data_IF_008758041103
#
_entry.id   IF_008758041103
#
_cell.length_a   1.000
_cell.length_b   1.000
_cell.length_c   1.000
_cell.angle_alpha   90.00
_cell.angle_beta   90.00
_cell.angle_gamma   90.00
#
_symmetry.space_group_name_H-M   'P 1'
#
loop_
_entity.id
_entity.type
_entity.pdbx_description
1 polymer ?
#
# COMPACT_ATOMS: atom_id res chain seq x y z
N UNK A 1 26.48 14.02 18.83
CA UNK A 1 26.38 12.99 19.29
C UNK A 1 26.58 12.08 18.85
N UNK A 2 27.20 10.81 19.41
CA UNK A 2 28.39 9.69 18.62
C UNK A 2 27.58 9.05 17.81
N UNK A 3 27.63 8.23 16.54
CA UNK A 3 26.77 7.42 15.77
C UNK A 3 26.62 6.22 16.30
N UNK A 4 27.96 5.95 17.33
CA UNK A 4 27.35 5.12 18.25
C UNK A 4 25.93 5.06 19.28
N UNK A 5 25.39 6.05 19.65
CA UNK A 5 24.29 6.37 20.78
C UNK A 5 23.23 6.34 19.18
N UNK A 6 23.24 6.27 18.00
CA UNK A 6 21.98 6.27 17.37
C UNK A 6 22.09 4.83 17.21
N UNK A 7 22.86 3.94 16.65
CA UNK A 7 22.82 2.80 16.45
C UNK A 7 22.40 1.69 17.52
N UNK A 8 22.92 1.92 18.59
CA UNK A 8 22.33 1.54 20.10
C UNK A 8 20.59 1.60 19.68
N UNK A 9 20.28 3.57 19.40
CA UNK A 9 18.52 3.68 19.76
C UNK A 9 17.84 3.25 18.55
N UNK A 10 17.95 2.41 17.09
CA UNK A 10 17.87 1.92 16.61
C UNK A 10 17.65 0.42 16.94
N UNK A 11 18.70 -0.19 17.33
CA UNK A 11 18.68 -1.91 17.70
C UNK A 11 17.68 -2.10 18.94
N UNK A 12 17.41 -0.92 20.17
CA UNK A 12 17.04 -1.23 20.94
C UNK A 12 15.56 -0.72 20.51
N UNK A 13 14.86 0.26 19.68
CA UNK A 13 13.68 -0.04 18.83
C UNK A 13 13.10 -0.98 18.46
N UNK A 14 14.16 -1.71 17.17
CA UNK A 14 13.80 -2.99 16.52
C UNK A 14 13.61 -4.16 17.67
N UNK A 15 14.18 -4.34 19.01
CA UNK A 15 13.85 -4.89 19.58
C UNK A 15 12.76 -5.40 20.43
N UNK A 16 12.10 -3.90 20.63
CA UNK A 16 11.24 -3.89 21.06
C UNK A 16 9.39 -4.16 20.60
N UNK A 17 9.87 -3.85 19.39
CA UNK A 17 9.44 -4.28 18.67
C UNK A 17 8.88 -5.73 18.20
N UNK A 18 9.81 -6.58 18.09
CA UNK A 18 9.94 -7.81 18.35
C UNK A 18 9.30 -8.45 19.66
N UNK A 19 9.75 -7.99 21.02
CA UNK A 19 9.37 -8.07 21.88
C UNK A 19 7.89 -7.89 22.19
N UNK A 20 7.17 -6.82 21.49
CA UNK A 20 5.36 -6.33 21.28
C UNK A 20 5.21 -7.61 20.70
N UNK A 21 5.76 -8.44 19.28
CA UNK A 21 4.88 -9.14 19.10
C UNK A 21 4.66 -10.80 19.67
N UNK A 22 5.86 -10.87 20.57
CA UNK A 22 6.18 -12.19 21.42
C UNK A 22 5.07 -12.01 22.68
N UNK A 23 4.76 -10.59 23.09
CA UNK A 23 3.70 -10.28 24.16
C UNK A 23 2.36 -10.40 23.46
N UNK A 24 2.32 -10.20 22.08
CA UNK A 24 1.04 -9.97 21.67
C UNK A 24 0.59 -11.20 21.52
N UNK A 25 1.12 -12.00 20.78
CA UNK A 25 1.19 -13.90 20.45
C UNK A 25 0.84 -14.16 21.59
N UNK A 26 1.45 -13.91 22.45
CA UNK A 26 1.17 -14.84 24.04
C UNK A 26 0.20 -14.57 24.75
N UNK A 27 -0.91 -13.50 23.93
CA UNK A 27 -1.67 -13.03 24.22
C UNK A 27 -2.99 -13.21 23.60
N UNK A 28 -2.92 -13.94 22.79
CA UNK A 28 -3.84 -14.47 21.36
C UNK A 28 -4.26 -13.27 20.22
N UNK A 29 -3.13 -11.95 20.59
CA UNK A 29 -3.54 -11.09 19.71
C UNK A 29 -2.16 -11.82 18.12
N UNK A 30 -2.54 -11.51 17.40
CA UNK A 30 -1.98 -11.97 16.13
C UNK A 30 -1.68 -10.65 15.08
N UNK A 31 -0.64 -10.22 14.34
CA UNK A 31 -0.32 -9.20 13.64
C UNK A 31 -1.28 -9.39 12.58
N UNK A 32 -1.95 -8.59 12.13
CA UNK A 32 -2.69 -8.67 10.36
C UNK A 32 -2.49 -8.13 9.68
N UNK A 33 -1.71 -6.96 10.02
CA UNK A 33 -1.03 -5.76 8.90
C UNK A 33 0.65 -5.64 10.13
N UNK A 34 0.95 -4.19 9.21
CA UNK A 34 2.77 -4.23 9.66
C UNK A 34 2.44 -3.62 11.28
N UNK A 35 1.24 -2.79 11.46
CA UNK A 35 1.57 -2.16 12.49
C UNK A 35 0.33 -2.56 14.03
N UNK A 36 0.11 -3.39 13.13
CA UNK A 36 -1.38 -4.12 14.38
C UNK A 36 -1.48 -5.25 14.28
N UNK A 37 -2.42 -5.64 15.46
CA UNK A 37 -2.66 -6.86 15.81
C UNK A 37 -4.37 -6.83 16.40
N UNK A 38 -4.47 -7.90 16.07
CA UNK A 38 -5.90 -8.33 16.93
C UNK A 38 -6.45 -10.12 17.43
N UNK A 39 -7.27 -9.83 18.08
CA UNK A 39 -7.88 -11.44 18.06
C UNK A 39 -8.21 -11.76 16.93
N UNK A 40 -8.26 -13.12 16.65
CA UNK A 40 -9.11 -13.97 15.57
C UNK A 40 -10.34 -13.14 15.31
N UNK A 41 -11.08 -12.63 14.53
CA UNK A 41 -12.08 -12.27 13.82
C UNK A 41 -12.41 -10.43 14.48
N UNK A 42 -11.39 -10.07 14.81
CA UNK A 42 -11.52 -8.78 15.78
C UNK A 42 -10.51 -7.99 14.39
N UNK A 43 -9.79 -8.37 13.73
CA UNK A 43 -9.03 -7.37 12.76
C UNK A 43 -10.27 -5.99 12.60
N UNK A 44 -9.20 -4.98 12.51
CA UNK A 44 -9.93 -3.83 12.09
C UNK A 44 -10.09 -3.68 10.44
N UNK A 45 -11.29 -4.05 10.25
CA UNK A 45 -11.65 -3.79 8.74
C UNK A 45 -11.68 -2.31 8.34
N UNK A 46 -11.95 -1.20 9.09
CA UNK A 46 -11.63 -0.04 8.33
C UNK A 46 -9.97 -0.09 7.59
N UNK A 47 -9.33 -0.45 8.45
CA UNK A 47 -7.59 -0.53 8.29
C UNK A 47 -7.26 -1.24 7.37
N UNK A 48 -7.81 -2.51 7.08
CA UNK A 48 -8.63 -3.84 6.09
C UNK A 48 -8.64 -2.54 4.35
N UNK A 49 -10.06 -2.42 4.73
CA UNK A 49 -10.34 -1.61 3.55
C UNK A 49 -9.93 -0.59 2.91
N UNK A 50 -8.35 0.38 3.72
CA UNK A 50 -7.55 1.07 3.04
C UNK A 50 -6.37 0.16 2.45
N UNK A 51 -5.75 -0.92 2.95
CA UNK A 51 -4.86 -1.85 2.35
C UNK A 51 -5.51 -2.84 1.21
N UNK A 52 -6.60 -2.68 1.01
CA UNK A 52 -7.36 -3.64 -0.24
C UNK A 52 -8.07 -2.43 -0.90
N UNK A 53 -7.62 -0.62 -1.10
CA UNK A 53 -8.17 -0.44 -1.81
C UNK A 53 -10.00 -0.34 -2.17
N UNK A 54 -10.63 -0.13 -1.00
CA UNK A 54 -11.90 -0.48 -0.97
C UNK A 54 -12.23 1.03 -0.76
N UNK A 55 -13.26 1.55 -1.92
CA UNK A 55 -13.66 2.99 -1.60
C UNK A 55 -13.57 3.43 -0.52
N UNK A 56 -13.53 4.75 -0.45
CA UNK A 56 -13.97 5.47 0.86
C UNK A 56 -13.97 7.29 0.66
N UNK A 57 -14.76 7.91 1.12
CA UNK A 57 -15.39 9.41 1.29
C UNK A 57 -14.34 9.69 2.92
N UNK A 58 -13.37 10.54 2.60
CA UNK A 58 -13.27 11.47 3.54
C UNK A 58 -13.54 12.71 3.98
N UNK A 59 -13.95 13.10 5.67
CA UNK A 59 -14.49 13.88 6.21
C UNK A 59 -14.17 15.07 6.39
N UNK A 60 -14.07 16.07 6.26
CA UNK A 60 -13.19 17.20 7.09
C UNK A 60 -12.07 17.82 6.42
N UNK A 61 -11.16 18.88 7.14
CA UNK A 61 -10.10 19.16 6.17
C UNK A 61 -9.09 18.68 6.34
N UNK A 62 -8.23 18.50 5.02
CA UNK A 62 -7.11 17.90 4.43
C UNK A 62 -7.74 16.18 4.23
N UNK A 63 -9.05 15.75 4.61
CA UNK A 63 -9.08 14.55 4.73
C UNK A 63 -9.01 13.93 2.98
N UNK A 64 -8.49 12.81 3.05
CA UNK A 64 -8.83 12.24 1.64
C UNK A 64 -9.84 11.28 1.15
N UNK A 65 -10.29 11.18 0.02
CA UNK A 65 -10.86 10.19 -0.78
C UNK A 65 -10.31 9.22 -1.44
N UNK A 66 -11.18 8.10 -1.95
CA UNK A 66 -10.88 7.69 -2.86
C UNK A 66 -12.09 6.83 -3.25
N UNK A 67 -12.00 7.09 -5.06
CA UNK A 67 -14.06 6.62 -5.26
C UNK A 67 -13.74 6.33 -6.79
N UNK A 68 -14.53 5.85 -7.33
CA UNK A 68 -14.91 5.19 -8.49
C UNK A 68 -15.20 6.91 -9.50
N UNK A 69 -13.97 6.81 -10.75
CA UNK A 69 -14.39 7.76 -11.44
C UNK A 69 -15.24 8.35 -12.24
N UNK A 70 -16.32 6.85 -12.10
CA UNK A 70 -17.76 7.63 -12.78
C UNK A 70 -18.49 8.07 -11.66
N UNK A 71 -18.46 8.21 -10.60
CA UNK A 71 -19.02 9.13 -9.50
C UNK A 71 -18.33 10.42 -9.45
N UNK A 72 -17.44 10.98 -9.89
CA UNK A 72 -16.93 12.11 -10.08
C UNK A 72 -17.52 13.19 -11.62
N UNK A 73 -17.53 12.03 -12.22
CA UNK A 73 -17.28 12.59 -13.88
C UNK A 73 -18.88 11.51 -14.16
N UNK A 74 -19.85 12.36 -15.29
CA UNK A 74 -20.63 11.49 -15.91
C UNK A 74 -20.54 11.33 -17.30
N UNK A 75 -19.22 11.12 -17.36
CA UNK A 75 -18.08 10.18 -18.40
C UNK A 75 -17.95 8.96 -18.55
N UNK A 76 -18.41 8.09 -19.09
CA UNK A 76 -18.19 6.50 -19.53
C UNK A 76 -17.01 6.01 -19.69
N UNK A 77 -16.12 6.95 -20.20
CA UNK A 77 -14.39 6.91 -19.78
C UNK A 77 -13.54 6.89 -18.69
N UNK A 78 -14.15 6.63 -17.91
CA UNK A 78 -13.98 6.81 -16.08
C UNK A 78 -14.41 5.47 -15.06
N UNK A 79 -15.23 4.68 -16.46
CA UNK A 79 -15.80 3.72 -15.54
C UNK A 79 -14.17 2.16 -15.58
N UNK A 80 -14.58 2.42 -14.51
CA UNK A 80 -13.52 1.07 -13.90
C UNK A 80 -12.14 2.06 -13.38
N UNK A 81 -12.23 2.76 -13.52
CA UNK A 81 -10.81 3.77 -13.13
C UNK A 81 -11.09 4.62 -11.69
N UNK A 82 -10.12 4.49 -10.31
CA UNK A 82 -10.16 5.32 -9.08
C UNK A 82 -9.83 6.54 -9.36
N UNK A 83 -10.49 7.52 -8.57
CA UNK A 83 -9.93 8.88 -8.24
C UNK A 83 -9.93 9.54 -6.93
N UNK A 84 -8.80 9.81 -7.04
CA UNK A 84 -8.25 10.51 -5.41
C UNK A 84 -8.54 11.77 -5.50
N UNK A 85 -9.33 12.66 -4.40
CA UNK A 85 -9.36 14.02 -3.87
C UNK A 85 -8.68 14.19 -2.48
N UNK A 86 -8.44 15.55 -2.48
CA UNK A 86 -8.32 15.69 -1.06
C UNK A 86 -8.76 16.69 -0.48
N UNK A 87 -9.97 17.29 0.64
CA UNK A 87 -10.15 18.28 1.04
C UNK A 87 -9.25 19.61 1.21
N UNK A 88 -9.78 20.88 1.35
CA UNK A 88 -9.03 22.02 1.24
C UNK A 88 -8.31 21.63 3.21
N UNK A 89 -7.30 22.40 2.86
CA UNK A 89 -6.62 22.18 4.48
C UNK A 89 -7.10 23.47 5.80
N UNK A 90 -7.64 24.69 4.84
CA UNK A 90 -8.33 25.34 5.64
C UNK A 90 -9.77 25.47 5.77
N UNK A 91 -10.19 25.54 6.94
CA UNK A 91 -11.91 25.49 7.65
C UNK A 91 -12.87 26.23 6.34
N UNK A 92 -12.20 27.21 6.52
CA UNK A 92 -12.85 28.45 5.27
C UNK A 92 -13.43 27.94 4.01
N UNK A 93 -12.27 27.43 3.37
CA UNK A 93 -12.12 26.97 2.38
C UNK A 93 -13.28 25.04 1.58
N UNK A 94 -12.54 24.42 2.90
CA UNK A 94 -13.46 23.76 3.36
C UNK A 94 -14.98 23.63 3.63
N UNK A 95 -15.44 24.84 4.04
CA UNK A 95 -16.97 25.14 4.09
C UNK A 95 -17.93 25.21 3.03
N UNK A 96 -16.50 25.82 2.30
CA UNK A 96 -17.12 26.54 0.81
C UNK A 96 -16.96 25.47 -0.23
N UNK A 97 -16.56 24.60 -0.07
CA UNK A 97 -15.58 23.66 -1.17
C UNK A 97 -17.13 22.74 -1.76
N UNK A 98 -18.06 22.83 -1.18
CA UNK A 98 -19.30 21.88 -1.75
C UNK A 98 -20.01 22.60 -3.18
N UNK A 99 -19.47 24.01 -3.39
CA UNK A 99 -20.03 24.69 -4.35
C UNK A 99 -18.83 24.67 -5.61
N UNK A 100 -17.35 24.41 -5.06
CA UNK A 100 -16.47 24.44 -6.05
C UNK A 100 -16.58 23.06 -6.37
N UNK A 101 -16.28 22.52 -7.75
CA UNK A 101 -15.89 21.12 -8.50
C UNK A 101 -14.49 20.67 -7.47
N UNK A 102 -14.52 19.89 -7.05
CA UNK A 102 -13.77 19.17 -6.60
C UNK A 102 -12.29 18.91 -7.76
N UNK A 103 -11.50 18.99 -7.62
CA UNK A 103 -10.39 18.76 -8.57
C UNK A 103 -9.73 17.26 -8.30
N UNK A 104 -10.52 16.49 -8.05
CA UNK A 104 -10.32 15.06 -8.23
C UNK A 104 -9.33 14.51 -9.54
N UNK A 105 -8.09 13.73 -8.89
CA UNK A 105 -7.02 13.24 -9.80
C UNK A 105 -6.83 11.50 -9.88
N UNK A 106 -7.84 11.79 -11.29
CA UNK A 106 -7.75 10.24 -11.69
C UNK A 106 -6.09 9.60 -11.58
N UNK A 107 -6.36 8.29 -11.06
CA UNK A 107 -5.24 7.39 -11.08
C UNK A 107 -4.94 7.08 -12.60
N UNK A 108 -4.08 6.55 -12.69
CA UNK A 108 -3.50 6.09 -13.77
C UNK A 108 -3.47 5.10 -13.76
N UNK A 109 -3.78 3.48 -14.63
CA UNK A 109 -3.39 2.09 -14.64
C UNK A 109 -1.88 1.70 -13.26
N UNK A 110 -0.67 2.41 -13.94
CA UNK A 110 -0.22 2.23 -13.39
C UNK A 110 0.50 2.71 -11.77
N UNK A 111 -0.36 3.77 -11.16
CA UNK A 111 -0.45 4.15 -10.20
C UNK A 111 -1.40 3.17 -8.97
N UNK A 112 -2.72 2.58 -10.25
CA UNK A 112 -3.36 1.97 -9.24
C UNK A 112 -2.86 0.36 -9.10
N UNK A 113 -1.56 0.18 -9.93
CA UNK A 113 -0.88 -1.00 -9.99
C UNK A 113 0.42 -1.02 -8.89
N UNK A 114 0.53 0.28 -8.51
CA UNK A 114 1.93 0.18 -7.69
C UNK A 114 1.21 0.48 -6.27
N UNK A 115 0.12 1.44 -6.51
CA UNK A 115 -0.75 0.95 -4.75
C UNK A 115 -1.04 -0.20 -4.73
N UNK A 116 -1.78 -1.40 -5.44
CA UNK A 116 -1.92 -2.25 -5.12
C UNK A 116 -0.87 -3.17 -4.98
N UNK A 117 0.52 -2.57 -5.10
CA UNK A 117 1.60 -3.71 -4.53
C UNK A 117 2.04 -3.22 -3.04
N UNK A 118 2.10 -1.82 -3.10
CA UNK A 118 2.19 -1.42 -1.84
C UNK A 118 1.89 -1.58 -0.70
N UNK A 119 0.02 -1.42 -0.72
CA UNK A 119 -1.03 -1.10 0.47
C UNK A 119 -0.87 -2.63 0.92
N UNK A 120 -1.23 -3.75 -0.55
CA UNK A 120 -1.39 -5.12 -0.47
C UNK A 120 -0.38 -5.51 0.51
N UNK A 121 1.20 -5.57 0.20
CA UNK A 121 1.80 -6.22 0.93
C UNK A 121 2.13 -5.44 2.55
N UNK A 122 1.24 -4.20 3.07
CA UNK A 122 1.41 -4.20 4.52
C UNK A 122 0.64 -5.38 5.19
N UNK A 123 -0.38 -6.30 4.59
CA UNK A 123 -1.27 -7.14 5.14
C UNK A 123 -0.07 -8.33 5.31
N UNK A 124 -0.07 -9.15 6.29
CA UNK A 124 0.53 -10.25 6.82
C UNK A 124 0.25 -11.39 5.88
N UNK A 125 -0.91 -11.24 5.16
CA UNK A 125 -1.18 -12.31 3.92
C UNK A 125 -0.61 -11.95 2.80
N UNK A 126 -0.02 -10.71 2.58
CA UNK A 126 0.14 -10.03 1.21
C UNK A 126 -0.54 -9.94 0.35
N UNK A 127 -0.75 -10.09 -0.88
CA UNK A 127 -1.26 -9.66 -2.35
C UNK A 127 -1.39 -11.33 -2.85
N UNK A 128 -2.93 -11.36 -3.47
CA UNK A 128 -3.02 -12.41 -4.46
C UNK A 128 -3.08 -12.10 -5.73
N UNK A 129 -2.19 -12.83 -6.28
CA UNK A 129 -1.74 -12.93 -8.00
C UNK A 129 -3.12 -13.14 -8.87
N UNK A 130 -3.92 -13.70 -8.32
CA UNK A 130 -5.40 -13.56 -9.19
C UNK A 130 -5.98 -12.75 -9.08
N UNK A 131 -6.29 -11.80 -7.82
CA UNK A 131 -6.72 -11.16 -7.62
C UNK A 131 -6.22 -9.42 -8.61
N UNK A 132 -5.03 -9.67 -8.56
CA UNK A 132 -4.25 -8.48 -9.57
C UNK A 132 -4.92 -8.90 -10.98
N UNK A 133 -5.01 -10.34 -10.82
CA UNK A 133 -4.85 -11.15 -12.79
C UNK A 133 -6.20 -10.01 -12.90
N UNK A 134 -7.32 -10.20 -12.33
CA UNK A 134 -8.86 -10.31 -12.36
C UNK A 134 -9.20 -8.68 -12.54
N UNK A 135 -8.02 -8.07 -11.54
CA UNK A 135 -8.21 -6.66 -11.62
C UNK A 135 -7.25 -5.57 -12.81
N UNK A 136 -6.62 -6.19 -13.20
CA UNK A 136 -5.51 -5.05 -14.34
C UNK A 136 -5.39 -6.03 -15.60
N UNK A 137 -6.08 -7.27 -15.67
CA UNK A 137 -6.24 -8.44 -17.15
C UNK A 137 -4.59 -8.43 -17.01
N UNK A 138 -3.32 -8.39 -16.48
CA UNK A 138 -2.24 -8.86 -16.44
C UNK A 138 -2.07 -9.51 -15.67
N UNK A 139 -0.70 -10.57 -16.21
CA UNK A 139 -0.04 -11.52 -14.86
C UNK A 139 0.56 -10.41 -13.72
N UNK A 140 0.64 -10.93 -12.39
CA UNK A 140 1.84 -9.79 -11.82
C UNK A 140 3.12 -10.45 -12.07
N UNK A 141 3.44 -11.24 -12.33
CA UNK A 141 4.71 -11.93 -13.60
C UNK A 141 5.41 -11.11 -14.36
N UNK A 142 4.56 -11.44 -14.95
CA UNK A 142 4.59 -10.28 -16.00
C UNK A 142 5.28 -8.86 -15.89
N UNK A 143 4.92 -8.12 -15.02
CA UNK A 143 4.68 -6.97 -14.22
C UNK A 143 5.78 -6.44 -13.38
N UNK A 144 5.83 -7.33 -12.48
CA UNK A 144 6.20 -7.15 -11.62
C UNK A 144 7.36 -8.51 -10.98
N UNK A 145 8.25 -9.20 -11.88
CA UNK A 145 8.26 -10.94 -11.31
C UNK A 145 10.00 -10.31 -11.39
N UNK A 146 10.26 -9.40 -12.23
CA UNK A 146 12.00 -8.82 -11.52
C UNK A 146 12.05 -8.45 -10.35
N UNK A 147 11.50 -7.10 -9.69
CA UNK A 147 11.64 -6.54 -8.70
C UNK A 147 11.10 -7.98 -7.48
N UNK A 148 10.34 -8.72 -7.86
CA UNK A 148 9.77 -9.56 -6.83
C UNK A 148 10.82 -10.99 -6.67
N UNK A 149 11.47 -11.13 -8.04
CA UNK A 149 12.94 -12.35 -7.94
C UNK A 149 13.82 -11.44 -7.26
N UNK A 150 14.08 -10.36 -7.48
CA UNK A 150 15.28 -9.59 -6.67
C UNK A 150 14.73 -9.49 -5.44
N UNK A 151 13.69 -9.02 -4.39
CA UNK A 151 13.29 -9.63 -3.25
C UNK A 151 13.64 -10.16 -2.98
N UNK A 152 12.78 -10.79 -3.50
CA UNK A 152 13.14 -12.99 -2.84
C UNK A 152 14.40 -13.23 -2.43
N UNK A 153 15.96 -12.88 -3.55
CA UNK A 153 16.96 -13.38 -3.29
C UNK A 153 17.54 -11.93 -2.37
N UNK A 154 17.59 -11.42 -1.93
CA UNK A 154 17.20 -10.42 -0.59
C UNK A 154 16.94 -11.17 0.61
N UNK A 155 15.60 -12.05 0.66
CA UNK A 155 14.86 -12.63 1.60
C UNK A 155 13.98 -11.68 2.28
N UNK A 156 13.17 -10.66 1.77
CA UNK A 156 12.65 -9.52 2.01
C UNK A 156 11.15 -10.03 1.29
N UNK A 157 10.74 -10.76 0.53
CA UNK A 157 9.34 -11.41 0.35
C UNK A 157 9.55 -12.80 -0.04
N UNK A 158 8.53 -13.32 0.04
CA UNK A 158 8.47 -14.84 0.21
C UNK A 158 7.21 -14.73 -1.31
N UNK A 159 6.83 -16.01 -2.09
CA UNK A 159 6.19 -16.56 -2.68
C UNK A 159 5.54 -17.19 -2.72
N UNK A 160 4.36 -18.15 -2.94
CA UNK A 160 3.62 -19.34 -3.58
C UNK A 160 3.05 -19.23 -5.11
N UNK A 161 2.43 -20.25 -5.02
CA UNK A 161 1.39 -19.82 -6.45
C UNK A 161 0.74 -19.07 -6.57
N UNK A 162 -0.39 -18.54 -5.51
CA UNK A 162 -1.22 -17.87 -5.23
C UNK A 162 -1.00 -16.35 -4.60
N UNK A 163 0.28 -16.05 -4.01
CA UNK A 163 0.31 -15.11 -3.13
C UNK A 163 2.12 -14.68 -3.03
N UNK A 164 2.03 -13.25 -2.68
CA UNK A 164 3.59 -12.48 -2.41
C UNK A 164 3.16 -11.80 -1.21
N UNK A 165 4.21 -12.27 0.13
CA UNK A 165 3.85 -11.44 1.15
C UNK A 165 5.56 -10.96 1.48
N UNK A 166 5.55 -9.99 2.73
CA UNK A 166 6.75 -9.81 2.83
C UNK A 166 7.32 -11.20 3.96
N UNK A 167 8.37 -11.16 4.55
CA UNK A 167 9.30 -12.29 5.06
C UNK A 167 9.38 -11.27 6.33
N UNK A 168 9.37 -11.73 7.83
CA UNK A 168 10.09 -10.97 8.68
C UNK A 168 11.57 -10.40 8.67
N UNK A 169 12.16 -10.11 8.40
CA UNK A 169 13.38 -9.48 7.01
C UNK A 169 12.54 -7.66 6.83
N UNK A 170 11.82 -8.49 5.59
CA UNK A 170 11.11 -7.35 4.51
C UNK A 170 9.98 -6.55 5.48
N UNK A 171 9.33 -6.80 6.75
CA UNK A 171 8.72 -5.71 7.51
C UNK A 171 9.56 -5.05 8.39
N UNK A 172 10.78 -5.44 8.84
CA UNK A 172 11.47 -4.31 9.34
C UNK A 172 12.07 -3.63 8.46
N UNK A 173 12.20 -3.77 7.22
CA UNK A 173 12.41 -2.80 5.81
C UNK A 173 11.50 -2.30 4.85
N UNK A 174 10.18 -2.73 5.59
CA UNK A 174 9.03 -2.41 4.32
C UNK A 174 8.90 -1.10 3.32
N UNK A 175 9.20 -0.04 4.05
CA UNK A 175 9.09 1.06 3.14
C UNK A 175 10.19 1.12 2.39
N UNK A 176 11.53 0.27 2.24
CA UNK A 176 12.79 0.21 1.01
C UNK A 176 12.23 -0.93 -0.06
N UNK A 177 10.95 -1.83 0.56
CA UNK A 177 10.52 -2.83 -0.51
C UNK A 177 9.22 -1.98 -0.92
N UNK A 178 8.23 -0.88 -0.79
CA UNK A 178 7.36 -0.19 -0.98
C UNK A 178 7.85 0.41 -2.14
N UNK A 179 9.47 1.17 -1.63
CA UNK A 179 10.03 1.87 -2.99
C UNK A 179 10.58 1.02 -3.89
N UNK A 180 10.85 -0.30 -3.70
CA UNK A 180 11.57 -0.94 -5.02
C UNK A 180 9.76 -1.36 -5.66
N UNK A 181 8.62 -1.67 -5.35
CA UNK A 181 8.05 -1.98 -6.27
C UNK A 181 7.17 -0.68 -6.71
N UNK A 182 7.35 0.27 -6.24
CA UNK A 182 6.89 1.40 -7.00
C UNK A 182 7.37 2.07 -7.92
N UNK A 183 8.43 2.02 -7.80
CA UNK A 183 9.65 2.49 -9.22
C UNK A 183 9.67 1.60 -10.09
N UNK A 184 9.27 0.28 -10.32
CA UNK A 184 9.67 -0.32 -11.27
C UNK A 184 9.26 0.25 -12.89
N UNK A 185 7.83 0.60 -12.93
CA UNK A 185 7.98 1.27 -14.17
C UNK A 185 8.88 2.63 -14.83
N UNK A 186 8.85 3.33 -14.11
CA UNK A 186 10.13 4.35 -14.41
C UNK A 186 11.24 3.81 -15.21
N UNK A 187 11.95 2.38 -14.99
CA UNK A 187 12.83 2.05 -15.58
C UNK A 187 12.26 1.07 -17.03
N UNK A 188 10.80 0.64 -17.33
CA UNK A 188 10.62 0.09 -18.19
C UNK A 188 10.48 1.33 -19.78
N UNK A 189 10.31 2.61 -19.46
CA UNK A 189 10.28 3.52 -20.29
C UNK A 189 11.84 3.95 -20.52
N UNK A 190 12.94 4.00 -19.87
CA UNK A 190 14.20 4.45 -20.00
C UNK A 190 15.00 3.25 -20.87
N UNK A 191 14.74 1.83 -21.03
CA UNK A 191 15.20 1.06 -22.11
C UNK A 191 14.10 0.45 -23.30
N UNK A 192 13.70 1.75 -23.28
CA UNK A 192 12.65 1.41 -24.97
C UNK A 192 13.58 2.78 -25.68
N UNK A 193 13.59 3.40 -25.42
CA UNK A 193 14.25 4.84 -26.35
C UNK A 193 15.67 4.63 -26.59
N UNK A 194 16.42 3.32 -26.48
CA UNK A 194 17.87 3.32 -26.57
C UNK A 194 18.15 1.79 -27.33
N UNK A 195 17.01 1.69 -28.12
CA UNK A 195 17.13 0.84 -29.67
C UNK A 195 16.71 1.32 -30.08
#
# INVERSE_FOLDING_TARGET
PSLVGSEMCIRDRRQMYWDTETLMEKNGYHRYEISNYAKEGYACLHNLGYWERVPYLGFGIGAASLVPGDLIGKCRKLEGKMSRYTNPDQLREYAHSYRNKFQAELLTETEEMEEFMFLGLRKMNGISKKEFSEYFGKSLEDIYGEPICKLESLKLLEQDDDRVWLTKRGIDVSNSVFVAVSYTHLRAHETRHDL
#
